data_IF_423003272511
#
_entry.id   IF_423003272511
#
_cell.length_a   1.000
_cell.length_b   1.000
_cell.length_c   1.000
_cell.angle_alpha   90.00
_cell.angle_beta   90.00
_cell.angle_gamma   90.00
#
_symmetry.space_group_name_H-M   'P 1'
#
loop_
_entity.id
_entity.type
_entity.pdbx_description
1 polymer ?
#
# COMPACT_ATOMS: atom_id res chain seq x y z
N UNK A 1 52.75 25.29 43.52
CA UNK A 1 51.95 24.46 43.98
C UNK A 1 50.57 24.71 43.64
N UNK A 2 50.50 23.65 42.13
CA UNK A 2 49.46 24.12 41.07
C UNK A 2 48.92 23.14 41.37
N UNK A 3 47.20 23.19 41.67
CA UNK A 3 46.34 22.08 41.68
C UNK A 3 45.52 21.87 40.25
N UNK A 4 45.47 20.50 40.07
CA UNK A 4 45.30 20.30 38.51
C UNK A 4 43.75 19.78 38.54
N UNK A 5 42.68 20.97 37.94
CA UNK A 5 41.45 20.35 37.45
C UNK A 5 41.30 19.37 36.47
N UNK A 6 40.83 18.62 37.05
CA UNK A 6 39.95 17.23 36.06
C UNK A 6 38.51 17.77 35.66
N UNK A 7 38.50 17.96 33.98
CA UNK A 7 36.83 17.84 33.74
C UNK A 7 36.69 16.64 33.49
N UNK A 8 35.12 16.68 34.51
CA UNK A 8 33.99 15.47 34.39
C UNK A 8 33.63 15.66 33.28
N UNK A 9 34.20 14.62 32.08
CA UNK A 9 33.14 14.39 30.85
C UNK A 9 32.01 13.27 31.37
N UNK A 10 30.88 13.72 31.28
CA UNK A 10 29.32 13.22 31.05
C UNK A 10 29.38 12.74 29.48
N UNK A 11 30.12 11.42 29.57
CA UNK A 11 29.30 11.12 28.32
C UNK A 11 27.82 10.32 28.27
N UNK A 12 27.21 10.93 27.85
CA UNK A 12 25.46 10.01 27.91
C UNK A 12 25.56 9.36 26.26
N UNK A 13 25.43 8.09 26.89
CA UNK A 13 24.73 7.19 25.69
C UNK A 13 23.57 7.40 25.70
N UNK A 14 23.05 7.91 24.85
CA UNK A 14 22.03 7.78 23.85
C UNK A 14 21.88 6.38 23.35
N UNK A 15 20.63 5.60 24.05
CA UNK A 15 20.29 4.50 23.28
C UNK A 15 19.28 4.76 22.48
N UNK A 16 19.80 4.92 21.02
CA UNK A 16 18.81 4.58 20.34
C UNK A 16 18.67 3.52 19.53
N UNK A 17 16.72 3.43 20.17
CA UNK A 17 16.06 2.06 19.96
C UNK A 17 15.74 2.14 18.65
N UNK A 18 16.23 1.29 17.64
CA UNK A 18 15.54 1.82 16.37
C UNK A 18 14.73 0.81 16.12
N UNK A 19 13.38 1.33 15.89
CA UNK A 19 12.42 0.66 15.36
C UNK A 19 12.40 0.16 14.26
N UNK A 20 12.65 -0.88 13.84
CA UNK A 20 12.48 -1.63 12.77
C UNK A 20 10.98 -2.07 12.34
N UNK A 21 10.34 -1.18 11.50
CA UNK A 21 9.68 -1.00 10.00
C UNK A 21 9.54 -2.54 9.75
N UNK A 22 8.16 -2.95 10.42
CA UNK A 22 8.36 -4.45 10.28
C UNK A 22 7.40 -4.55 8.80
N UNK A 23 7.59 -5.26 7.66
CA UNK A 23 7.32 -5.32 6.46
C UNK A 23 5.66 -6.09 6.61
N UNK A 24 4.56 -5.21 5.53
CA UNK A 24 3.86 -6.06 5.79
C UNK A 24 3.78 -6.61 4.21
N UNK A 25 3.64 -8.30 4.72
CA UNK A 25 3.62 -8.59 3.28
C UNK A 25 2.32 -8.80 2.62
N UNK A 26 2.00 -8.93 1.46
CA UNK A 26 0.86 -9.22 0.62
C UNK A 26 1.48 -10.21 -0.57
N UNK A 27 0.20 -11.04 -0.41
CA UNK A 27 0.11 -12.12 -1.60
C UNK A 27 -1.15 -11.54 -2.45
N UNK A 28 -0.55 -11.73 -3.89
CA UNK A 28 -1.89 -11.04 -4.80
C UNK A 28 -2.15 -11.91 -5.85
N UNK A 29 -2.63 -12.30 -6.51
CA UNK A 29 -3.29 -13.04 -7.36
C UNK A 29 -4.35 -12.38 -8.21
N UNK A 30 -4.15 -11.81 -9.35
CA UNK A 30 -4.80 -10.94 -10.22
C UNK A 30 -4.81 -11.32 -11.81
N UNK A 31 -5.87 -11.18 -12.29
CA UNK A 31 -6.30 -10.96 -13.57
C UNK A 31 -7.07 -10.17 -14.25
N UNK A 32 -6.73 -9.34 -15.43
CA UNK A 32 -7.73 -8.76 -16.17
C UNK A 32 -8.32 -9.14 -17.83
N UNK A 33 -9.60 -8.72 -18.30
CA UNK A 33 -9.87 -8.73 -19.29
C UNK A 33 -9.34 -7.22 -19.73
N UNK A 34 -8.82 -6.22 -20.62
CA UNK A 34 -7.60 -6.98 -21.01
C UNK A 34 -6.06 -6.85 -20.27
N UNK A 35 -6.05 -5.72 -19.37
CA UNK A 35 -4.92 -5.38 -19.20
C UNK A 35 -5.11 -4.42 -18.10
N UNK A 36 -4.18 -4.51 -17.01
CA UNK A 36 -3.56 -4.45 -15.77
C UNK A 36 -1.92 -3.96 -15.65
N UNK A 37 -2.18 -2.86 -14.61
CA UNK A 37 -0.80 -2.90 -14.04
C UNK A 37 -0.86 -2.77 -12.37
N UNK A 38 -0.16 -3.47 -11.79
CA UNK A 38 -0.54 -3.35 -9.71
C UNK A 38 0.44 -2.45 -9.40
N UNK A 39 -0.07 -1.76 -8.62
CA UNK A 39 1.22 -0.61 -7.20
C UNK A 39 0.57 -0.61 -5.93
N UNK A 40 1.46 -0.36 -5.41
CA UNK A 40 1.44 0.32 -4.22
C UNK A 40 1.89 2.06 -4.18
N UNK A 41 1.21 2.61 -3.09
CA UNK A 41 1.24 3.91 -2.88
C UNK A 41 0.61 4.91 -1.54
N UNK A 42 0.81 5.73 -1.20
CA UNK A 42 -0.03 6.95 -0.39
C UNK A 42 -1.21 6.92 -1.08
N UNK A 43 -2.22 7.18 -0.37
CA UNK A 43 -3.98 7.83 -0.58
C UNK A 43 -3.60 9.17 -1.80
N UNK A 44 -2.64 9.69 -1.56
CA UNK A 44 -2.46 10.98 -2.81
C UNK A 44 -1.23 10.43 -3.78
N UNK A 45 -0.94 9.29 -3.87
CA UNK A 45 -0.41 9.09 -5.47
C UNK A 45 1.13 9.30 -4.66
N UNK A 46 1.51 9.68 -3.90
CA UNK A 46 2.80 9.63 -3.50
C UNK A 46 3.21 8.24 -3.02
N UNK A 47 4.80 8.01 -3.34
CA UNK A 47 5.62 6.79 -2.99
C UNK A 47 4.69 5.84 -4.20
N UNK A 48 4.35 6.07 -5.01
CA UNK A 48 4.06 5.05 -6.03
C UNK A 48 5.02 4.02 -6.90
N UNK A 49 4.96 2.92 -6.51
CA UNK A 49 5.47 1.92 -6.81
C UNK A 49 4.90 0.80 -7.65
N UNK A 50 5.40 0.41 -9.04
CA UNK A 50 5.24 -0.28 -9.46
C UNK A 50 5.37 -1.89 -9.22
N UNK A 51 4.50 -2.64 -9.20
CA UNK A 51 4.75 -4.13 -8.61
C UNK A 51 4.88 -5.42 -9.93
N UNK A 52 3.79 -5.04 -10.82
CA UNK A 52 3.86 -5.70 -12.06
C UNK A 52 2.28 -5.57 -12.86
N UNK A 53 2.10 -6.06 -13.98
CA UNK A 53 1.46 -6.45 -15.10
C UNK A 53 1.09 -7.70 -15.43
N UNK A 54 0.09 -8.07 -15.81
CA UNK A 54 -0.19 -9.05 -16.58
C UNK A 54 0.46 -8.71 -18.40
N UNK A 55 0.63 -10.17 -19.27
CA UNK A 55 1.07 -9.40 -20.40
C UNK A 55 0.56 -8.64 -21.58
N UNK A 56 1.41 -8.08 -22.76
CA UNK A 56 1.46 -7.65 -23.93
C UNK A 56 0.06 -8.30 -24.91
N UNK A 57 -0.70 -7.90 -25.88
CA UNK A 57 -1.78 -8.71 -26.53
C UNK A 57 -2.34 -9.82 -26.37
N UNK A 58 -3.53 -9.97 -27.35
CA UNK A 58 -4.02 -10.57 -26.45
C UNK A 58 -3.96 -12.24 -26.39
N UNK A 59 -3.14 -12.38 -26.07
CA UNK A 59 -2.70 -13.83 -25.87
C UNK A 59 -1.80 -13.87 -24.60
N UNK A 60 -2.11 -14.74 -23.81
CA UNK A 60 -1.45 -15.41 -22.30
C UNK A 60 -0.58 -16.27 -22.24
N UNK A 61 -0.06 -16.01 -21.24
CA UNK A 61 1.09 -17.09 -20.98
C UNK A 61 -0.07 -18.29 -20.80
N UNK A 62 0.22 -19.59 -21.06
CA UNK A 62 -0.47 -20.86 -21.31
C UNK A 62 -1.88 -20.84 -21.16
N UNK A 63 -2.69 -19.77 -21.39
CA UNK A 63 -3.93 -19.34 -21.44
C UNK A 63 -4.93 -19.30 -22.84
N UNK A 64 -5.99 -19.62 -23.54
CA UNK A 64 -6.29 -19.44 -24.94
C UNK A 64 -6.67 -17.79 -24.75
N UNK A 65 -6.48 -16.81 -23.67
CA UNK A 65 -6.85 -15.33 -24.15
C UNK A 65 -5.76 -14.86 -22.31
N UNK A 66 -5.34 -13.58 -22.33
CA UNK A 66 -4.65 -12.66 -21.49
C UNK A 66 -5.33 -13.06 -20.23
N UNK A 67 -6.49 -13.48 -20.08
CA UNK A 67 -7.08 -13.28 -18.39
C UNK A 67 -7.38 -14.21 -17.74
N UNK A 68 -6.96 -15.31 -18.82
CA UNK A 68 -7.47 -16.97 -18.51
C UNK A 68 -6.72 -17.28 -17.09
N UNK A 69 -5.33 -16.60 -17.06
CA UNK A 69 -4.32 -17.47 -15.97
C UNK A 69 -4.00 -16.17 -15.05
N UNK A 70 -4.29 -16.22 -14.10
CA UNK A 70 -4.22 -14.95 -12.86
C UNK A 70 -2.48 -15.16 -12.71
N UNK A 71 -1.65 -13.92 -12.77
CA UNK A 71 -0.27 -13.51 -12.17
C UNK A 71 -0.43 -13.81 -10.61
N UNK A 72 0.63 -14.25 -9.99
CA UNK A 72 0.60 -14.41 -8.58
C UNK A 72 2.25 -13.34 -8.50
N UNK A 73 1.78 -12.36 -7.20
CA UNK A 73 2.98 -11.30 -6.27
C UNK A 73 2.80 -11.77 -5.42
N UNK A 74 4.23 -10.97 -4.88
CA UNK A 74 4.40 -11.37 -3.32
C UNK A 74 5.12 -10.05 -3.00
N UNK A 75 4.42 -9.28 -1.96
CA UNK A 75 5.21 -7.99 -2.03
C UNK A 75 4.97 -7.58 -0.75
N UNK A 76 5.80 -6.37 -0.22
CA UNK A 76 5.58 -5.46 1.13
C UNK A 76 4.97 -4.21 1.03
N UNK A 77 3.79 -3.65 1.91
CA UNK A 77 3.68 -2.62 1.79
C UNK A 77 4.36 -1.84 2.86
N UNK A 78 4.52 -0.51 2.81
CA UNK A 78 4.82 0.07 4.25
C UNK A 78 3.62 0.99 4.83
N UNK A 79 3.57 1.42 5.99
CA UNK A 79 1.98 1.65 7.07
C UNK A 79 1.38 2.52 5.64
N UNK A 80 0.27 2.64 6.34
CA UNK A 80 -0.88 3.83 5.47
C UNK A 80 -0.74 3.33 3.75
N UNK A 81 -0.24 2.65 3.15
CA UNK A 81 -0.42 2.31 2.03
C UNK A 81 -1.47 1.27 1.31
N UNK A 82 -2.01 1.78 0.01
CA UNK A 82 -3.13 1.85 -0.62
C UNK A 82 -2.39 0.63 -1.61
N UNK A 83 -3.37 -0.54 -1.77
CA UNK A 83 -3.10 -1.20 -3.36
C UNK A 83 -4.31 -0.63 -4.11
N UNK A 84 -3.01 -0.14 -5.74
CA UNK A 84 -3.96 0.29 -6.89
C UNK A 84 -3.84 -0.94 -7.78
N UNK A 85 -5.06 -0.81 -8.78
CA UNK A 85 -5.13 -1.50 -10.28
C UNK A 85 -5.55 -0.52 -10.55
N UNK A 86 -4.09 -0.49 -12.12
CA UNK A 86 -4.82 0.49 -12.93
C UNK A 86 -4.91 -0.66 -14.04
N UNK A 87 -6.47 -0.72 -14.47
CA UNK A 87 -6.76 -1.38 -15.85
C UNK A 87 -7.58 -0.80 -17.18
N UNK A 88 -7.61 -1.51 -18.34
CA UNK A 88 -7.75 -1.10 -19.26
C UNK A 88 -8.56 -2.14 -20.66
N UNK A 89 -9.66 -2.09 -21.49
CA UNK A 89 -9.84 -2.94 -21.94
C UNK A 89 -9.23 -2.67 -23.71
N UNK A 90 -9.12 -3.86 -24.26
CA UNK A 90 -8.82 -3.40 -25.61
C UNK A 90 -9.56 -3.70 -26.59
N UNK A 91 -10.91 -4.63 -26.46
CA UNK A 91 -11.77 -4.82 -27.01
C UNK A 91 -12.88 -5.96 -26.48
N UNK A 92 -14.04 -5.85 -26.10
CA UNK A 92 -14.78 -6.69 -25.93
C UNK A 92 -15.34 -6.65 -24.87
N UNK A 93 -15.73 -7.51 -23.74
CA UNK A 93 -16.07 -7.69 -22.13
C UNK A 93 -14.68 -7.29 -21.56
N UNK A 94 -15.23 -6.11 -20.56
CA UNK A 94 -14.06 -5.49 -19.62
C UNK A 94 -14.53 -6.09 -18.45
N UNK A 95 -13.10 -6.53 -17.58
CA UNK A 95 -13.31 -6.81 -16.10
C UNK A 95 -12.00 -6.90 -15.53
N UNK A 96 -11.47 -6.92 -14.64
CA UNK A 96 -10.10 -7.60 -13.67
C UNK A 96 -11.15 -8.05 -12.36
N UNK A 97 -10.29 -9.24 -11.66
CA UNK A 97 -10.56 -10.06 -11.19
C UNK A 97 -9.46 -10.56 -10.44
N UNK A 98 -9.47 -10.21 -8.62
CA UNK A 98 -7.94 -10.32 -8.16
C UNK A 98 -8.55 -10.72 -6.60
N UNK A 99 -7.69 -11.09 -6.04
CA UNK A 99 -7.22 -11.53 -4.26
C UNK A 99 -6.02 -10.80 -3.85
N UNK A 100 -6.16 -10.47 -2.31
CA UNK A 100 -5.02 -10.12 -2.09
C UNK A 100 -4.97 -10.36 -0.07
N UNK A 101 -4.14 -11.89 -0.29
CA UNK A 101 -4.10 -12.14 1.12
C UNK A 101 -2.98 -11.10 1.69
N UNK A 102 -3.32 -10.79 3.29
CA UNK A 102 -2.69 -10.10 4.41
C UNK A 102 -2.43 -10.75 5.03
N UNK A 103 -0.75 -10.43 5.69
CA UNK A 103 -0.16 -11.34 6.76
C UNK A 103 -1.08 -11.34 7.81
N UNK A 104 -2.02 -10.85 8.23
CA UNK A 104 -2.79 -10.78 9.55
C UNK A 104 -3.74 -11.93 8.94
N UNK A 105 -3.90 -13.00 8.31
CA UNK A 105 -4.91 -13.98 7.62
C UNK A 105 -5.75 -13.42 7.34
N UNK A 106 -6.74 -11.86 6.59
CA UNK A 106 -7.50 -11.34 6.48
C UNK A 106 -7.62 -11.61 4.90
N UNK A 107 -7.93 -10.75 3.79
CA UNK A 107 -8.05 -10.65 2.58
C UNK A 107 -9.09 -9.56 2.12
N UNK A 108 -8.52 -8.75 0.94
CA UNK A 108 -8.86 -8.28 0.14
C UNK A 108 -9.78 -8.73 -0.92
N UNK A 109 -10.85 -8.66 -1.61
CA UNK A 109 -11.43 -9.48 -2.82
C UNK A 109 -11.54 -8.22 -3.71
N UNK A 110 -11.40 -8.30 -5.23
CA UNK A 110 -11.89 -7.54 -6.19
C UNK A 110 -13.52 -7.58 -5.44
N UNK A 111 -14.04 -6.70 -5.51
CA UNK A 111 -15.32 -6.49 -5.02
C UNK A 111 -15.68 -5.32 -5.00
N UNK A 112 -17.32 -4.70 -5.38
CA UNK A 112 -17.76 -3.33 -4.99
C UNK A 112 -17.48 -2.38 -3.76
N UNK A 113 -17.30 -3.00 -2.60
CA UNK A 113 -16.81 -2.90 -1.19
C UNK A 113 -15.97 -2.66 -0.71
N UNK A 114 -14.83 -3.59 -1.16
CA UNK A 114 -13.26 -3.39 -0.80
C UNK A 114 -12.19 -2.25 -1.67
N UNK A 115 -13.29 -2.06 -2.93
CA UNK A 115 -12.32 -0.71 -3.78
C UNK A 115 -13.49 0.25 -4.17
N UNK A 116 -12.60 1.64 -4.42
CA UNK A 116 -12.94 2.24 -4.91
C UNK A 116 -12.33 2.29 -6.06
N UNK A 117 -13.44 3.48 -7.24
CA UNK A 117 -12.70 3.22 -8.83
C UNK A 117 -12.62 4.76 -9.27
N UNK A 118 -11.90 5.17 -10.42
CA UNK A 118 -11.86 6.64 -11.20
C UNK A 118 -11.11 6.25 -12.54
N UNK A 119 -11.30 7.28 -13.20
CA UNK A 119 -11.01 7.45 -14.55
C UNK A 119 -10.11 7.68 -14.63
N UNK A 120 -8.73 7.89 -15.20
CA UNK A 120 -7.74 8.32 -15.55
C UNK A 120 -7.55 9.67 -16.98
N UNK A 121 -6.64 10.67 -16.38
CA UNK A 121 -6.20 11.28 -17.59
C UNK A 121 -6.26 11.22 -18.90
N UNK A 122 -5.60 10.27 -19.39
CA UNK A 122 -4.76 9.78 -20.28
C UNK A 122 -5.56 8.74 -21.60
N UNK A 123 -5.11 8.63 -22.09
CA UNK A 123 -5.78 7.47 -23.26
C UNK A 123 -5.73 6.32 -22.93
N UNK A 124 -6.52 5.46 -23.63
CA UNK A 124 -6.56 4.14 -23.48
C UNK A 124 -5.11 3.96 -24.12
N UNK A 125 -4.25 2.87 -23.06
CA UNK A 125 -2.80 2.21 -23.84
C UNK A 125 -3.03 1.43 -24.87
N UNK A 126 -4.48 0.37 -24.57
CA UNK A 126 -4.74 -0.56 -25.90
C UNK A 126 -3.60 -1.81 -25.54
N UNK A 127 -3.79 -2.54 -26.83
CA UNK A 127 -3.26 -4.22 -26.84
C UNK A 127 -1.81 -4.21 -26.55
N UNK A 128 -1.08 -3.28 -27.32
CA UNK A 128 1.13 -3.21 -27.01
C UNK A 128 0.94 -1.92 -26.14
N UNK A 129 -0.07 -0.98 -25.47
CA UNK A 129 0.21 0.16 -24.83
C UNK A 129 1.65 0.08 -23.02
N UNK A 130 2.05 1.09 -23.16
CA UNK A 130 2.26 0.81 -22.19
C UNK A 130 1.82 1.53 -20.76
N UNK A 131 2.14 1.32 -19.44
CA UNK A 131 1.60 1.80 -18.41
C UNK A 131 1.90 2.83 -17.99
N UNK A 132 0.93 4.10 -17.82
CA UNK A 132 0.81 5.17 -17.52
C UNK A 132 1.96 5.37 -16.59
N UNK A 133 3.01 6.81 -17.03
CA UNK A 133 4.35 7.13 -16.04
C UNK A 133 3.83 7.49 -14.59
N UNK A 134 4.55 7.19 -13.62
CA UNK A 134 4.15 6.99 -12.37
C UNK A 134 3.37 8.38 -12.19
N UNK A 135 4.45 9.49 -12.70
CA UNK A 135 3.92 11.05 -12.60
C UNK A 135 2.42 11.65 -12.78
N UNK A 136 2.13 10.75 -13.92
CA UNK A 136 0.86 11.14 -14.58
C UNK A 136 -0.21 10.44 -13.59
N UNK A 137 -0.04 8.84 -13.39
CA UNK A 137 -0.97 8.43 -12.68
C UNK A 137 -0.66 9.13 -11.22
N UNK A 138 0.21 9.50 -10.23
CA UNK A 138 -0.02 10.32 -9.19
C UNK A 138 -0.93 11.22 -9.63
N UNK A 139 -0.32 11.99 -10.25
CA UNK A 139 -1.85 13.56 -10.38
C UNK A 139 -3.21 12.91 -10.73
N UNK A 140 -3.51 11.86 -11.30
CA UNK A 140 -5.04 11.29 -11.45
C UNK A 140 -5.43 10.89 -9.62
N UNK A 141 -4.37 10.07 -9.00
CA UNK A 141 -4.94 9.52 -7.85
C UNK A 141 -5.26 10.85 -7.06
N UNK A 142 -4.11 12.27 -7.13
CA UNK A 142 -4.46 13.17 -6.32
C UNK A 142 -5.56 14.11 -6.75
N UNK A 143 -5.89 14.18 -7.59
CA UNK A 143 -7.21 14.60 -8.20
C UNK A 143 -8.37 13.72 -8.74
N UNK A 144 -8.54 12.76 -7.98
CA UNK A 144 -9.78 11.79 -8.54
C UNK A 144 -10.61 12.29 -8.09
N UNK A 145 -11.40 11.84 -8.31
CA UNK A 145 -13.07 11.45 -7.39
C UNK A 145 -13.42 10.00 -6.89
N UNK A 146 -12.98 9.70 -6.07
CA UNK A 146 -13.25 8.13 -5.90
C UNK A 146 -14.58 7.84 -6.01
N UNK A 147 -15.39 6.60 -6.30
CA UNK A 147 -16.37 5.91 -6.55
C UNK A 147 -16.58 4.41 -6.21
N UNK A 148 -17.44 3.69 -5.55
CA UNK A 148 -17.69 2.36 -5.96
C UNK A 148 -17.51 1.94 -7.34
N UNK A 149 -16.76 0.77 -7.65
CA UNK A 149 -16.70 0.24 -8.81
C UNK A 149 -18.65 0.60 -9.44
N UNK A 150 -19.08 0.66 -10.46
CA UNK A 150 -20.42 0.46 -10.99
C UNK A 150 -20.91 -0.67 -11.42
N UNK A 151 -20.03 -2.09 -12.02
CA UNK A 151 -20.11 -3.05 -12.32
C UNK A 151 -19.63 -4.14 -11.55
N UNK A 152 -20.57 -5.47 -11.01
CA UNK A 152 -19.46 -6.42 -10.47
C UNK A 152 -20.58 -7.74 -10.31
N UNK A 153 -19.61 -8.88 -11.42
CA UNK A 153 -20.29 -10.22 -11.05
C UNK A 153 -19.47 -11.31 -10.36
N UNK A 154 -19.81 -12.52 -9.87
CA UNK A 154 -19.05 -13.08 -9.37
C UNK A 154 -18.38 -13.94 -10.39
N UNK A 155 -17.21 -14.29 -9.53
CA UNK A 155 -16.28 -15.24 -9.94
C UNK A 155 -17.33 -16.64 -10.50
N UNK A 156 -16.69 -16.86 -11.66
CA UNK A 156 -17.67 -18.14 -12.74
C UNK A 156 -18.44 -17.57 -13.33
N UNK A 157 -18.94 -16.32 -13.50
CA UNK A 157 -20.07 -15.77 -14.66
C UNK A 157 -19.62 -15.54 -16.09
N UNK A 158 -21.01 -15.71 -16.67
CA UNK A 158 -20.13 -15.44 -18.56
C UNK A 158 -19.61 -14.04 -18.19
N UNK A 159 -19.30 -13.67 -19.54
CA UNK A 159 -17.95 -14.51 -20.06
C UNK A 159 -16.64 -15.14 -19.41
N UNK A 160 -16.13 -14.81 -18.61
CA UNK A 160 -15.18 -15.25 -18.08
C UNK A 160 -15.21 -16.44 -17.80
N UNK A 161 -16.10 -16.99 -17.13
CA UNK A 161 -16.69 -18.24 -16.35
C UNK A 161 -15.57 -18.86 -15.04
N UNK A 162 -15.12 -19.20 -14.58
CA UNK A 162 -14.38 -19.81 -13.36
C UNK A 162 -12.63 -19.60 -13.40
N UNK A 163 -11.93 -17.96 -12.75
CA UNK A 163 -10.62 -18.10 -12.90
C UNK A 163 -10.38 -19.15 -11.66
N UNK A 164 -9.00 -20.37 -12.07
CA UNK A 164 -8.74 -21.09 -10.76
C UNK A 164 -7.53 -20.12 -10.24
N UNK A 165 -6.95 -20.30 -8.71
CA UNK A 165 -6.23 -19.78 -7.74
C UNK A 165 -6.96 -18.25 -7.25
N UNK A 166 -8.48 -17.80 -7.85
CA UNK A 166 -9.00 -16.94 -7.25
C UNK A 166 -10.25 -17.43 -6.43
N UNK A 167 -10.47 -16.82 -5.36
CA UNK A 167 -11.38 -17.30 -4.49
C UNK A 167 -12.82 -16.81 -5.21
N UNK A 168 -14.19 -17.67 -4.89
CA UNK A 168 -15.58 -17.37 -5.16
C UNK A 168 -16.05 -16.40 -5.06
N UNK A 169 -15.58 -15.80 -3.47
CA UNK A 169 -15.53 -14.24 -2.99
C UNK A 169 -15.48 -12.98 -3.70
N UNK A 170 -14.20 -13.17 -4.98
CA UNK A 170 -14.09 -12.22 -5.59
C UNK A 170 -15.26 -12.22 -6.57
N UNK A 171 -14.90 -10.86 -7.13
CA UNK A 171 -15.71 -9.99 -8.69
C UNK A 171 -15.49 -9.89 -9.64
N UNK A 172 -15.49 -10.18 -11.05
CA UNK A 172 -15.03 -9.39 -12.18
C UNK A 172 -15.88 -8.26 -11.99
N UNK A 173 -14.86 -6.78 -11.76
CA UNK A 173 -15.44 -5.58 -11.19
C UNK A 173 -14.96 -4.47 -12.80
N UNK A 174 -16.05 -3.59 -12.52
CA UNK A 174 -15.15 -2.59 -13.59
C UNK A 174 -16.38 -1.24 -13.14
N UNK A 175 -15.62 -0.09 -13.62
CA UNK A 175 -15.58 0.88 -13.18
C UNK A 175 -17.42 1.27 -13.45
N UNK A 176 -18.03 0.96 -14.69
CA UNK A 176 -19.21 1.54 -14.92
C UNK A 176 -20.24 0.41 -15.37
N UNK A 177 -19.23 -0.44 -16.49
CA UNK A 177 -20.53 -1.34 -16.92
C UNK A 177 -19.73 -2.52 -17.25
N UNK A 178 -20.14 -3.71 -17.79
CA UNK A 178 -19.41 -5.14 -17.65
C UNK A 178 -19.93 -5.32 -19.33
N UNK A 179 -20.22 -4.65 -20.22
CA UNK A 179 -20.70 -4.45 -21.10
C UNK A 179 -19.90 -4.81 -22.46
N UNK A 180 -19.73 -4.87 -23.71
CA UNK A 180 -18.50 -5.06 -24.34
C UNK A 180 -18.01 -3.95 -25.31
N UNK A 181 -18.71 -2.39 -24.35
CA UNK A 181 -18.46 -1.19 -25.05
C UNK A 181 -18.96 -0.48 -23.16
N UNK A 182 -17.64 0.34 -22.84
CA UNK A 182 -18.14 1.46 -22.10
C UNK A 182 -17.55 2.94 -22.18
N UNK A 183 -18.14 3.89 -21.56
CA UNK A 183 -17.63 5.26 -21.43
C UNK A 183 -15.81 5.37 -20.83
N UNK A 184 -15.45 4.38 -20.36
CA UNK A 184 -14.64 4.11 -20.09
C UNK A 184 -13.39 3.71 -20.56
N UNK A 185 -14.02 2.89 -21.64
CA UNK A 185 -12.98 2.33 -22.99
C UNK A 185 -12.17 3.38 -23.70
N UNK A 186 -12.41 4.84 -23.39
CA UNK A 186 -10.92 5.52 -24.33
C UNK A 186 -10.16 6.12 -23.10
N UNK A 187 -9.90 5.21 -21.88
CA UNK A 187 -9.24 5.67 -20.95
C UNK A 187 -8.46 4.77 -20.52
N UNK A 188 -7.81 4.51 -19.16
CA UNK A 188 -7.50 3.78 -18.41
C UNK A 188 -8.39 4.05 -17.08
N UNK A 189 -8.79 2.94 -16.14
CA UNK A 189 -9.40 3.06 -15.44
C UNK A 189 -8.24 2.59 -14.03
N UNK A 190 -8.74 3.74 -12.87
CA UNK A 190 -7.87 3.39 -11.50
C UNK A 190 -8.61 2.70 -10.26
N UNK A 191 -8.35 1.46 -10.12
CA UNK A 191 -8.97 1.00 -8.74
C UNK A 191 -7.61 1.43 -7.57
N UNK A 192 -8.72 1.71 -6.38
CA UNK A 192 -7.47 1.76 -5.14
C UNK A 192 -8.75 1.13 -4.23
N UNK A 193 -7.80 0.41 -3.13
CA UNK A 193 -8.83 -0.13 -1.60
C UNK A 193 -9.40 0.74 -1.08
N UNK A 194 -10.62 0.42 0.03
CA UNK A 194 -11.20 1.57 0.29
C UNK A 194 -10.55 2.14 1.54
N UNK A 195 -9.68 1.62 2.04
CA UNK A 195 -8.89 1.30 3.28
C UNK A 195 -7.25 0.89 2.98
N UNK A 196 -6.39 1.59 4.20
CA UNK A 196 -5.32 1.09 3.70
C UNK A 196 -5.11 -0.48 3.71
N UNK A 197 -4.07 -1.14 3.23
CA UNK A 197 -4.14 -2.51 3.17
C UNK A 197 -3.17 -2.74 4.53
N UNK A 198 -2.26 -1.94 4.86
CA UNK A 198 -1.30 -1.87 6.06
C UNK A 198 -2.06 -0.59 6.79
N UNK A 199 -2.71 -0.33 7.73
CA UNK A 199 -3.36 0.28 8.62
C UNK A 199 -2.23 0.79 9.76
N UNK A 200 -1.20 -0.23 9.71
CA UNK A 200 -0.51 -0.12 10.96
C UNK A 200 -1.34 -0.87 11.93
N UNK A 201 -0.41 -1.48 12.90
CA UNK A 201 -0.67 -1.18 13.90
C UNK A 201 -0.60 -0.21 14.80
N UNK A 202 -0.86 0.88 15.19
CA UNK A 202 -0.65 1.82 16.31
C UNK A 202 0.04 1.08 17.34
N UNK A 203 1.37 0.58 16.88
CA UNK A 203 1.86 -0.01 18.14
C UNK A 203 2.69 1.20 19.45
N UNK A 204 1.63 1.17 20.45
CA UNK A 204 2.16 2.25 21.41
C UNK A 204 3.37 3.14 21.12
N UNK A 205 3.38 3.92 20.45
CA UNK A 205 4.61 4.73 20.80
C UNK A 205 5.62 4.90 22.27
N UNK A 206 6.36 4.35 22.60
CA UNK A 206 6.89 4.06 23.34
C UNK A 206 6.95 5.62 24.45
N UNK A 207 6.70 5.70 25.21
CA UNK A 207 6.50 7.11 26.00
C UNK A 207 7.62 7.03 26.90
N UNK A 208 8.58 7.76 26.40
CA UNK A 208 9.50 7.43 27.19
C UNK A 208 9.45 7.68 28.84
N UNK A 209 9.39 6.41 29.16
CA UNK A 209 9.17 6.09 30.57
C UNK A 209 9.15 7.83 31.06
N UNK A 210 8.39 8.36 32.12
CA UNK A 210 8.22 9.66 32.38
C UNK A 210 9.12 9.34 33.62
N UNK A 211 9.61 8.06 34.53
CA UNK A 211 10.10 7.77 35.56
C UNK A 211 11.93 8.42 34.72
N UNK A 212 12.33 7.84 33.60
CA UNK A 212 13.49 8.52 32.87
C UNK A 212 13.49 9.39 33.09
N UNK A 213 12.89 10.48 32.67
CA UNK A 213 13.19 11.86 32.51
C UNK A 213 13.00 12.41 34.09
N UNK A 214 11.93 11.84 35.21
CA UNK A 214 12.08 12.04 36.64
C UNK A 214 13.33 11.98 37.11
N UNK A 215 14.15 10.72 36.43
CA UNK A 215 15.82 9.99 37.74
C UNK A 215 16.53 11.05 37.12
N UNK A 216 16.35 11.67 35.71
CA UNK A 216 17.77 12.57 35.15
C UNK A 216 17.32 13.75 35.95
N UNK A 217 16.49 14.23 36.07
CA UNK A 217 15.96 15.48 36.93
C UNK A 217 16.65 15.62 38.36
N UNK A 218 16.32 14.57 39.14
CA UNK A 218 16.71 14.20 40.45
C UNK A 218 18.04 14.38 40.83
N UNK A 219 18.93 13.75 39.54
CA UNK A 219 20.44 13.68 40.43
C UNK A 219 21.31 14.77 40.45
N UNK A 220 20.93 15.72 39.79
CA UNK A 220 21.87 17.02 39.96
C UNK A 220 21.31 17.65 41.74
N UNK A 221 20.13 17.51 42.01
CA UNK A 221 19.48 17.90 42.66
C UNK A 221 20.11 18.00 44.15
N UNK A 222 20.82 16.57 43.84
CA UNK A 222 21.16 15.40 45.46
C UNK A 222 22.78 15.51 45.54
N UNK A 223 23.12 16.05 45.06
CA UNK A 223 24.77 16.74 45.21
C UNK A 223 24.80 18.20 45.69
N UNK A 224 23.93 18.55 46.49
CA UNK A 224 23.97 20.26 46.92
C UNK A 224 24.07 20.25 48.40
N UNK A 225 24.61 19.14 49.48
CA UNK A 225 24.71 19.61 50.60
C UNK A 225 26.15 18.67 51.76
N UNK A 226 27.23 18.99 50.98
CA UNK A 226 28.15 19.21 51.89
C UNK A 226 28.94 20.33 52.50
N UNK A 227 28.23 21.47 53.53
CA UNK A 227 28.58 22.34 54.33
C UNK A 227 30.02 21.64 55.53
N UNK A 228 30.93 21.71 54.57
CA UNK A 228 31.99 21.40 56.26
C UNK A 228 31.76 22.66 57.69
N UNK A 229 31.52 22.06 58.55
CA UNK A 229 31.74 22.73 60.17
C UNK A 229 32.83 23.66 60.28
N UNK A 230 33.31 24.68 60.02
CA UNK A 230 34.74 25.20 59.97
C UNK A 230 34.80 25.53 62.00
N UNK A 231 35.48 24.44 62.78
CA UNK A 231 35.41 25.02 64.01
C UNK A 231 36.80 26.04 64.08
N UNK A 232 35.48 26.86 64.98
CA UNK A 232 36.93 28.21 65.59
C UNK A 232 36.92 27.80 66.81
N UNK A 233 38.23 28.01 67.29
CA UNK A 233 39.12 27.97 68.48
C UNK A 233 38.94 29.32 68.91
#
# INVERSE_FOLDING_TARGET
MQTPTLPLLITLAGLLFSAHAQAFEIDATVTADNHYGLYVGNADGSALTLIGRNEYGSGGSTGGYNWQVPENYNFALGTDQYVYIVAWDDGGPQSWIGQFGLDNGNWIYSNRTDWLATTGSGPNPGSNGELPGLAVLAQDILGATWQAPGAGVANGASPWGSIEGISGAAEFIWQDTLAASAPSDATYTIYRTVSSANPGTSAPVPVPAPLALLLVGILPLLRRRVRTARTVT
#
